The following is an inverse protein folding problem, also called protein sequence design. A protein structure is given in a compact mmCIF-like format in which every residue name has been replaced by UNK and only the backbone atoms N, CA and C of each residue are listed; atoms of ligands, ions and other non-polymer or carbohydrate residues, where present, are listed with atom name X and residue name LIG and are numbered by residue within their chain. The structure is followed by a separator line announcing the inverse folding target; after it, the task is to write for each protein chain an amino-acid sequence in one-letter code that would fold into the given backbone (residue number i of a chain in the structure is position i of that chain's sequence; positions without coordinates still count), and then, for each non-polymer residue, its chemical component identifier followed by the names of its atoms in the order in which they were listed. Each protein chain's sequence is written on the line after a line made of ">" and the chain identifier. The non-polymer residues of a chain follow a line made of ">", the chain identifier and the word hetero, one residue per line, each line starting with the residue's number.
data_IF_792989405082
#
_entry.id   IF_792989405082
#
_cell.length_a   1.000
_cell.length_b   1.000
_cell.length_c   1.000
_cell.angle_alpha   90.00
_cell.angle_beta   90.00
_cell.angle_gamma   90.00
#
_symmetry.space_group_name_H-M   'P 1'
#
loop_
_entity.id
_entity.type
_entity.pdbx_description
1 polymer ?
#
# COMPACT_ATOMS: atom_id res chain seq x y z
N UNK A 1 1.22 14.40 22.76
CA UNK A 1 -0.31 14.93 21.83
C UNK A 1 -0.10 14.08 20.28
N UNK A 2 1.21 13.35 19.83
CA UNK A 2 1.65 12.27 19.03
C UNK A 2 0.15 11.02 18.39
N UNK A 3 -0.54 10.60 19.57
CA UNK A 3 -0.92 9.12 19.67
C UNK A 3 -2.41 8.65 18.92
N UNK A 4 -3.00 9.43 19.20
CA UNK A 4 -4.22 9.84 18.26
C UNK A 4 -3.59 9.76 16.43
N UNK A 5 -2.91 10.55 16.44
CA UNK A 5 -2.50 10.56 14.69
C UNK A 5 -1.16 9.18 14.57
N UNK A 6 -0.75 8.86 15.57
CA UNK A 6 -0.22 7.97 15.49
C UNK A 6 -1.09 5.97 14.96
N UNK A 7 -1.82 6.65 15.79
CA UNK A 7 -2.92 5.31 15.19
C UNK A 7 -4.03 5.29 14.13
N UNK A 8 -4.26 7.18 13.83
CA UNK A 8 -5.48 6.87 12.40
C UNK A 8 -4.58 6.95 11.05
N UNK A 9 -2.94 7.49 11.16
CA UNK A 9 -2.17 7.50 10.05
C UNK A 9 -1.91 5.73 9.31
N UNK A 10 -2.47 4.57 10.10
CA UNK A 10 -2.16 3.25 9.12
C UNK A 10 -3.62 3.37 9.25
N UNK A 11 -4.54 3.36 9.76
CA UNK A 11 -5.89 3.49 9.07
C UNK A 11 -5.67 4.05 8.03
N UNK A 12 -5.56 5.46 7.62
CA UNK A 12 -5.95 5.93 6.72
C UNK A 12 -4.97 5.73 5.55
N UNK A 13 -3.98 4.78 5.85
CA UNK A 13 -2.92 4.12 4.50
C UNK A 13 -3.39 2.88 4.20
N UNK A 14 -4.18 2.30 4.94
CA UNK A 14 -5.08 0.99 4.89
C UNK A 14 -5.70 1.12 3.87
N UNK A 15 -6.90 2.12 4.61
CA UNK A 15 -7.65 2.65 3.09
C UNK A 15 -7.27 3.00 2.01
N UNK A 16 -6.14 3.68 1.94
CA UNK A 16 -5.72 4.38 0.73
C UNK A 16 -5.36 3.03 0.05
N UNK A 17 -4.16 2.26 0.17
CA UNK A 17 -3.98 0.68 -0.21
C UNK A 17 -5.21 -0.21 -1.04
N UNK A 18 -6.40 -0.24 0.34
CA UNK A 18 -7.59 -0.69 -0.39
C UNK A 18 -8.39 -0.15 -1.45
N UNK A 19 -8.20 1.34 -1.60
CA UNK A 19 -8.55 1.77 -2.71
C UNK A 19 -8.23 1.66 -3.96
N UNK A 20 -6.39 1.94 -3.92
CA UNK A 20 -5.65 1.35 -5.25
C UNK A 20 -5.55 0.32 -5.07
N UNK A 21 -5.89 -0.81 -4.37
CA UNK A 21 -5.62 -2.00 -5.15
C UNK A 21 -7.14 -2.98 -5.72
N UNK A 22 -8.31 -2.03 -4.96
CA UNK A 22 -9.72 -2.05 -5.77
C UNK A 22 -9.53 -1.64 -7.15
N UNK A 23 -8.91 -0.68 -6.93
CA UNK A 23 -9.57 0.10 -8.31
C UNK A 23 -8.47 -0.47 -9.42
N UNK A 24 -7.02 -1.21 -8.99
CA UNK A 24 -6.31 -1.80 -10.23
C UNK A 24 -6.63 -3.38 -10.36
N UNK A 25 -8.04 -3.97 -9.79
CA UNK A 25 -8.26 -5.40 -9.79
C UNK A 25 -7.53 -6.29 -9.51
N UNK A 26 -6.47 -5.86 -7.78
CA UNK A 26 -5.39 -6.86 -7.47
C UNK A 26 -6.51 -8.03 -7.12
N UNK A 27 -5.46 -9.14 -6.96
CA UNK A 27 -5.79 -10.64 -6.50
C UNK A 27 -6.88 -10.64 -5.09
N UNK A 28 -6.15 -9.41 -4.58
CA UNK A 28 -6.06 -9.52 -2.45
C UNK A 28 -6.26 -8.17 -2.07
N UNK A 29 -7.28 -7.29 -2.10
CA UNK A 29 -7.04 -5.83 -1.87
C UNK A 29 -7.29 -5.74 -0.43
N UNK A 30 -8.27 -6.78 0.25
CA UNK A 30 -8.02 -6.99 1.73
C UNK A 30 -6.92 -7.51 2.45
N UNK A 31 -6.11 -8.23 1.41
CA UNK A 31 -4.35 -9.05 2.08
C UNK A 31 -3.75 -7.47 2.31
N UNK A 32 -3.75 -6.51 1.23
CA UNK A 32 -2.92 -5.56 1.23
C UNK A 32 -3.14 -4.35 2.34
N UNK A 33 -4.68 -4.49 2.94
CA UNK A 33 -4.95 -3.36 3.63
C UNK A 33 -4.21 -4.29 5.22
N UNK A 34 -4.63 -5.08 5.29
CA UNK A 34 -4.52 -5.66 6.64
C UNK A 34 -2.74 -5.96 7.00
N UNK A 35 -2.30 -5.99 5.94
CA UNK A 35 -0.64 -6.07 6.06
C UNK A 35 -0.01 -4.53 6.08
N UNK A 36 -0.77 -3.89 5.44
CA UNK A 36 -0.58 -1.93 6.29
C UNK A 36 -0.73 -1.93 7.44
N UNK A 37 -1.79 -2.43 7.76
CA UNK A 37 -2.33 -1.85 9.56
C UNK A 37 -1.14 -2.94 10.27
N UNK A 38 -0.91 -4.08 10.02
CA UNK A 38 0.15 -4.88 10.62
C UNK A 38 1.07 -4.32 10.73
N UNK A 39 1.76 -3.68 9.96
CA UNK A 39 3.01 -2.73 9.73
C UNK A 39 3.19 -1.62 10.14
N UNK A 40 1.61 -1.02 10.01
CA UNK A 40 1.67 0.69 11.19
C UNK A 40 1.42 0.47 12.33
N UNK A 41 0.69 -0.26 12.93
CA UNK A 41 0.95 -0.95 14.49
C UNK A 41 2.14 -1.89 14.94
N UNK A 42 2.28 -2.51 13.92
CA UNK A 42 4.00 -3.39 14.89
C UNK A 42 5.05 -2.96 14.58
N UNK A 43 5.50 -1.99 13.15
CA UNK A 43 6.84 -2.04 13.04
C UNK A 43 6.74 -0.14 13.50
N UNK A 44 5.67 0.26 13.29
CA UNK A 44 5.39 2.28 13.77
C UNK A 44 5.15 3.00 12.08
N UNK A 45 4.99 4.16 12.20
CA UNK A 45 3.88 4.75 11.64
C UNK A 45 5.50 5.43 10.37
N UNK A 46 6.50 4.92 10.51
CA UNK A 46 7.58 5.53 10.11
C UNK A 46 7.81 4.78 8.91
N UNK A 47 7.45 3.52 9.29
CA UNK A 47 7.96 2.14 8.13
C UNK A 47 6.61 1.82 7.11
N UNK A 48 5.42 3.08 7.33
CA UNK A 48 4.51 2.81 6.55
C UNK A 48 4.87 3.14 5.74
N UNK A 49 5.49 4.55 5.60
CA UNK A 49 5.82 5.23 4.35
C UNK A 49 6.74 4.35 3.41
N UNK A 50 7.62 3.89 4.15
CA UNK A 50 8.74 2.71 3.58
C UNK A 50 7.73 2.00 2.55
N UNK A 51 6.96 1.53 3.29
CA UNK A 51 5.89 0.18 2.68
C UNK A 51 5.22 0.77 1.77
N UNK A 52 4.56 1.86 1.88
CA UNK A 52 3.88 2.74 0.76
C UNK A 52 4.91 2.97 -0.93
N UNK A 53 5.95 3.42 0.08
CA UNK A 53 7.02 3.58 -0.92
C UNK A 53 7.07 2.33 -1.98
N UNK A 54 7.76 1.16 -1.59
CA UNK A 54 7.77 0.05 -2.44
C UNK A 54 6.84 -0.54 -2.81
N UNK A 55 5.53 -0.18 -2.13
CA UNK A 55 3.96 -0.79 -3.01
C UNK A 55 3.73 0.01 -4.57
N UNK A 56 4.42 1.22 -4.31
CA UNK A 56 3.91 2.10 -5.81
C UNK A 56 4.94 1.90 -6.52
N UNK A 57 6.28 1.91 -5.92
CA UNK A 57 7.13 1.25 -7.11
C UNK A 57 6.99 0.11 -7.86
N UNK A 58 6.32 -0.96 -6.68
CA UNK A 58 6.31 -2.49 -7.46
C UNK A 58 5.11 -2.52 -8.59
N UNK A 59 4.59 -1.60 -8.45
CA UNK A 59 3.00 -1.45 -9.31
C UNK A 59 3.51 -0.71 -10.24
N UNK A 60 4.33 0.72 -10.57
CA UNK A 60 5.07 1.05 -11.61
C UNK A 60 6.10 0.43 -12.64
N UNK A 61 6.61 -0.54 -11.56
CA UNK A 61 7.02 -1.40 -12.70
C UNK A 61 6.63 -2.34 -13.04
N UNK A 62 5.82 -2.95 -12.58
CA UNK A 62 4.57 -3.98 -13.18
C UNK A 62 3.96 -3.37 -14.08
N UNK A 63 3.52 -2.22 -14.15
CA UNK A 63 2.77 -1.90 -15.26
C UNK A 63 3.80 -1.47 -16.67
N UNK A 64 4.73 -0.55 -16.07
CA UNK A 64 6.00 -0.38 -17.08
C UNK A 64 6.42 -2.45 -17.69
N UNK A 65 6.39 -2.84 -17.24
CA UNK A 65 6.60 -4.55 -17.91
C UNK A 65 5.63 -4.57 -18.63
N UNK A 66 4.52 -4.94 -18.18
CA UNK A 66 3.09 -5.35 -18.97
C UNK A 66 2.97 -4.16 -20.03
N UNK A 67 3.28 -2.85 -20.46
CA UNK A 67 3.16 -2.41 -21.40
C UNK A 67 4.69 -2.79 -22.37
N UNK A 68 5.18 -3.06 -21.86
CA UNK A 68 6.61 -3.53 -22.64
C UNK A 68 5.92 -4.92 -23.37
N UNK A 69 5.25 -5.52 -22.81
CA UNK A 69 5.23 -7.19 -23.47
C UNK A 69 4.01 -7.05 -24.07
N UNK A 70 3.37 -5.89 -24.12
CA UNK A 70 2.18 -5.40 -24.89
C UNK A 70 2.13 -5.35 -26.38
N UNK A 71 3.36 -4.20 -26.30
CA UNK A 71 3.70 -3.95 -27.42
C UNK A 71 4.83 -4.70 -28.29
N UNK A 72 4.60 -6.22 -28.10
CA UNK A 72 5.76 -7.04 -29.12
C UNK A 72 4.29 -7.92 -29.56
#
# INVERSE_FOLDING_TARGET
>A
MFGVLTLLIPLLGAYAVYVDATARETDSPIGWAALTLIVGYGLGTVFVGAFLSVYLVSHVVEEWWTSRQTNV
#
